data_IF_507668137071
#
_entry.id   IF_507668137071
#
_cell.length_a   1.000
_cell.length_b   1.000
_cell.length_c   1.000
_cell.angle_alpha   90.00
_cell.angle_beta   90.00
_cell.angle_gamma   90.00
#
_symmetry.space_group_name_H-M   'P 1'
#
loop_
_entity.id
_entity.type
_entity.pdbx_description
1 polymer ?
#
# COMPACT_ATOMS: atom_id res chain seq x y z
N UNK A 1 -3.57 -20.22 -2.86
CA UNK A 1 -3.56 -19.77 -4.39
C UNK A 1 -4.24 -20.19 -5.17
N UNK A 2 -4.00 -21.75 -5.23
CA UNK A 2 -4.76 -22.58 -6.51
C UNK A 2 -6.03 -22.54 -6.29
N UNK A 3 -6.52 -21.60 -5.66
CA UNK A 3 -8.22 -21.45 -6.21
C UNK A 3 -8.56 -20.14 -5.21
N UNK A 4 -7.05 -18.98 -5.37
CA UNK A 4 -7.70 -18.03 -5.61
C UNK A 4 -8.40 -17.22 -6.52
N UNK A 5 -9.59 -16.61 -6.38
CA UNK A 5 -10.43 -16.09 -7.47
C UNK A 5 -10.56 -14.43 -7.14
N UNK A 6 -11.53 -13.68 -7.74
CA UNK A 6 -11.87 -11.91 -7.36
C UNK A 6 -12.43 -11.95 -6.31
N UNK A 7 -13.52 -12.77 -6.00
CA UNK A 7 -14.59 -12.93 -4.59
C UNK A 7 -12.99 -13.27 -2.96
N UNK A 8 -12.22 -14.10 -3.40
CA UNK A 8 -11.15 -14.19 -2.35
C UNK A 8 -10.42 -13.00 -1.98
N UNK A 9 -10.04 -12.16 -3.33
CA UNK A 9 -9.18 -10.70 -3.06
C UNK A 9 -10.09 -9.99 -2.69
N UNK A 10 -11.39 -9.62 -2.99
CA UNK A 10 -12.16 -8.61 -1.94
C UNK A 10 -12.63 -9.19 -1.00
N UNK A 11 -12.96 -10.18 -0.36
CA UNK A 11 -12.48 -10.55 1.06
C UNK A 11 -11.63 -10.36 1.74
N UNK A 12 -10.03 -10.67 1.11
CA UNK A 12 -9.16 -10.12 1.79
C UNK A 12 -8.83 -8.85 1.62
N UNK A 13 -10.08 -7.65 1.08
CA UNK A 13 -9.32 -6.42 1.01
C UNK A 13 -8.73 -5.68 -0.29
N UNK A 14 -8.49 -6.38 -1.07
CA UNK A 14 -8.22 -5.79 -2.21
C UNK A 14 -9.11 -5.25 -2.88
N UNK A 15 -9.03 -4.16 -3.77
CA UNK A 15 -9.82 -2.89 -4.30
C UNK A 15 -9.99 -4.16 -5.32
N UNK A 16 -11.97 -3.79 -5.86
CA UNK A 16 -12.32 -4.59 -6.44
C UNK A 16 -11.97 -4.04 -8.50
N UNK A 17 -11.26 -3.04 -8.55
CA UNK A 17 -11.02 -2.87 -9.84
C UNK A 17 -9.49 -3.88 -10.06
N UNK A 18 -8.59 -3.88 -8.67
CA UNK A 18 -7.35 -4.92 -9.12
C UNK A 18 -7.77 -6.08 -8.89
N UNK A 19 -8.64 -6.70 -8.32
CA UNK A 19 -9.40 -8.42 -8.22
C UNK A 19 -8.80 -9.01 -9.28
N UNK A 20 -8.91 -8.76 -10.61
CA UNK A 20 -8.13 -9.38 -11.83
C UNK A 20 -6.59 -9.29 -11.99
N UNK A 21 -6.12 -8.25 -11.74
CA UNK A 21 -4.71 -8.93 -11.71
C UNK A 21 -4.45 -9.29 -10.22
N UNK A 22 -5.00 -9.14 -9.25
CA UNK A 22 -4.42 -9.93 -8.02
C UNK A 22 -4.94 -11.75 -8.22
N UNK A 23 -5.53 -12.11 -9.01
CA UNK A 23 -5.80 -13.08 -9.45
C UNK A 23 -4.39 -13.70 -10.28
N UNK A 24 -3.73 -12.93 -11.37
CA UNK A 24 -2.94 -13.34 -12.07
C UNK A 24 -1.89 -13.27 -11.56
N UNK A 25 -1.89 -12.79 -10.10
CA UNK A 25 -0.41 -12.58 -9.12
C UNK A 25 -0.58 -13.78 -8.72
N UNK A 26 -1.18 -14.38 -8.29
CA UNK A 26 -1.92 -15.40 -7.23
C UNK A 26 -1.12 -16.61 -7.81
N UNK A 27 -1.78 -16.85 -9.33
CA UNK A 27 -0.94 -17.66 -9.93
C UNK A 27 0.55 -17.46 -10.06
N UNK A 28 1.09 -16.49 -10.22
CA UNK A 28 2.50 -16.14 -10.54
C UNK A 28 3.07 -16.93 -9.09
N UNK A 29 2.79 -16.03 -8.00
CA UNK A 29 3.03 -16.57 -6.89
C UNK A 29 2.91 -18.21 -6.22
N UNK A 30 2.18 -18.96 -7.07
CA UNK A 30 1.87 -20.65 -7.27
C UNK A 30 2.96 -21.03 -7.87
N UNK A 31 3.50 -20.06 -8.99
CA UNK A 31 4.86 -20.85 -10.15
C UNK A 31 5.72 -20.58 -9.25
N UNK A 32 6.25 -19.39 -8.52
CA UNK A 32 6.85 -19.24 -7.63
C UNK A 32 7.22 -20.03 -6.66
N UNK A 33 6.37 -19.93 -5.54
CA UNK A 33 6.20 -21.21 -4.90
C UNK A 33 7.04 -22.32 -4.73
N UNK A 34 6.12 -23.30 -5.90
CA UNK A 34 6.27 -24.90 -7.09
C UNK A 34 8.11 -24.97 -7.38
N UNK A 35 8.28 -23.64 -7.13
CA UNK A 35 10.09 -23.47 -8.11
C UNK A 35 10.73 -23.54 -6.80
N UNK A 36 10.57 -23.08 -5.44
CA UNK A 36 11.06 -23.65 -4.17
C UNK A 36 11.37 -24.77 -3.84
N UNK A 37 12.63 -24.65 -3.23
CA UNK A 37 13.05 -26.48 -2.22
C UNK A 37 12.02 -26.89 -2.15
N UNK A 38 11.45 -27.92 -0.80
CA UNK A 38 10.71 -28.34 -0.04
C UNK A 38 10.63 -27.72 1.21
N UNK A 39 12.17 -27.60 1.66
CA UNK A 39 12.79 -26.98 2.94
C UNK A 39 11.93 -25.16 3.24
N UNK A 40 12.12 -24.84 1.89
CA UNK A 40 11.42 -23.11 1.73
C UNK A 40 10.45 -23.07 1.53
N UNK A 41 9.42 -24.02 0.81
CA UNK A 41 8.22 -24.36 1.16
C UNK A 41 7.42 -24.32 2.21
N UNK A 42 8.33 -25.26 3.61
CA UNK A 42 7.73 -25.59 4.94
C UNK A 42 7.86 -24.26 5.38
N UNK A 43 9.23 -23.66 5.21
CA UNK A 43 9.48 -22.59 6.13
C UNK A 43 8.37 -20.89 5.49
N UNK A 44 8.25 -21.25 4.09
CA UNK A 44 7.58 -20.28 3.41
C UNK A 44 5.91 -20.20 4.70
N UNK A 45 5.49 -21.76 4.52
CA UNK A 45 4.43 -21.99 5.00
C UNK A 45 3.93 -21.81 6.37
N UNK A 46 4.81 -22.45 7.29
CA UNK A 46 5.17 -21.79 8.64
C UNK A 46 5.53 -20.40 9.10
N UNK A 47 5.80 -19.18 8.42
CA UNK A 47 6.34 -17.95 8.24
C UNK A 47 4.89 -17.38 8.00
N UNK A 48 4.38 -17.89 6.71
CA UNK A 48 3.13 -17.13 6.71
C UNK A 48 2.30 -17.02 7.65
N UNK A 49 2.21 -17.87 8.77
CA UNK A 49 1.15 -18.29 9.43
C UNK A 49 1.82 -17.49 11.13
N UNK A 50 3.37 -16.62 10.71
CA UNK A 50 3.54 -15.93 12.08
C UNK A 50 2.47 -14.79 11.72
N UNK A 51 2.59 -14.08 13.05
CA UNK A 51 1.92 -12.74 12.73
C UNK A 51 2.99 -11.79 13.14
N UNK A 52 4.26 -12.29 13.75
CA UNK A 52 5.23 -11.09 13.26
C UNK A 52 5.50 -10.86 12.00
N UNK A 53 5.57 -11.85 11.27
CA UNK A 53 6.75 -11.79 9.75
C UNK A 53 5.89 -10.62 8.77
N UNK A 54 4.59 -10.51 9.17
CA UNK A 54 4.35 -9.65 8.40
C UNK A 54 4.32 -7.94 8.89
N UNK A 55 4.61 -7.90 10.51
CA UNK A 55 4.56 -6.88 11.12
C UNK A 55 6.62 -6.27 10.61
N UNK A 56 6.98 -7.03 11.13
CA UNK A 56 8.74 -7.27 10.39
C UNK A 56 8.59 -6.73 9.03
N UNK A 57 8.17 -7.69 8.22
CA UNK A 57 8.23 -7.08 6.61
C UNK A 57 7.99 -5.72 6.15
N UNK A 58 6.71 -5.21 7.08
CA UNK A 58 5.92 -4.01 7.03
C UNK A 58 6.96 -2.96 7.85
N UNK A 59 7.84 -3.78 8.69
CA UNK A 59 8.66 -2.28 9.25
C UNK A 59 9.88 -1.51 8.85
N UNK A 60 10.52 -1.98 7.29
CA UNK A 60 11.92 -1.78 7.50
C UNK A 60 11.56 -0.75 6.85
N UNK A 61 13.15 -0.21 7.03
CA UNK A 61 13.22 0.90 5.68
C UNK A 61 13.24 1.16 4.41
N UNK A 62 12.34 2.29 3.86
CA UNK A 62 11.47 2.15 2.56
C UNK A 62 11.92 1.48 1.34
N UNK A 63 11.19 0.54 1.23
CA UNK A 63 11.53 -0.44 -0.26
C UNK A 63 11.10 0.94 -1.35
N UNK A 64 12.46 1.76 -1.38
CA UNK A 64 11.87 2.67 -2.92
C UNK A 64 11.01 2.28 -3.90
N UNK A 65 10.22 2.96 -4.32
CA UNK A 65 9.54 3.26 -5.28
C UNK A 65 9.05 4.42 -5.42
N UNK A 66 9.84 5.74 -5.64
CA UNK A 66 9.75 6.67 -5.83
C UNK A 66 8.89 6.63 -7.39
N UNK A 67 7.45 6.38 -7.86
CA UNK A 67 7.10 6.33 -8.92
C UNK A 67 7.05 8.07 -8.78
N UNK A 68 7.43 8.09 -10.01
CA UNK A 68 7.98 9.57 -10.04
C UNK A 68 7.37 11.15 -9.85
N UNK A 69 7.69 11.87 -9.24
CA UNK A 69 6.61 13.46 -10.00
C UNK A 69 6.21 13.64 -11.35
N UNK A 70 5.19 12.95 -11.56
CA UNK A 70 4.49 13.91 -12.97
C UNK A 70 3.84 14.76 -12.09
N UNK A 71 5.17 15.68 -13.00
CA UNK A 71 4.17 17.00 -12.71
C UNK A 71 3.67 17.64 -13.73
N UNK A 72 2.03 17.68 -13.87
CA UNK A 72 1.40 18.48 -15.31
C UNK A 72 1.05 20.02 -14.90
N UNK A 73 1.68 20.85 -15.85
CA UNK A 73 1.40 22.20 -15.56
C UNK A 73 0.26 22.47 -16.34
N UNK A 74 -1.07 22.56 -15.86
CA UNK A 74 -2.38 22.83 -15.92
C UNK A 74 -2.00 23.99 -16.28
N UNK A 75 -2.80 24.55 -17.90
CA UNK A 75 -2.95 25.90 -18.06
C UNK A 75 -3.73 27.15 -17.67
N UNK A 76 -3.21 27.13 -16.97
CA UNK A 76 -4.16 28.22 -15.45
C UNK A 76 -2.88 29.25 -14.89
N UNK A 77 -3.11 30.78 -14.70
CA UNK A 77 -1.51 31.89 -14.81
C UNK A 77 -0.84 31.20 -14.40
N UNK A 78 0.15 31.03 -15.50
CA UNK A 78 1.66 30.25 -15.11
C UNK A 78 2.52 29.86 -13.56
N UNK A 79 1.32 30.14 -12.49
CA UNK A 79 2.04 30.03 -10.99
C UNK A 79 1.65 28.52 -10.40
N UNK A 80 0.62 28.35 -10.66
CA UNK A 80 -0.05 26.98 -9.97
C UNK A 80 0.54 25.85 -10.90
N UNK A 81 1.08 24.65 -10.31
CA UNK A 81 1.23 23.87 -11.19
C UNK A 81 0.41 22.18 -9.98
N UNK A 82 0.62 21.24 -10.51
CA UNK A 82 -0.01 20.21 -9.40
C UNK A 82 1.32 19.21 -9.51
N UNK A 83 1.59 18.54 -8.60
CA UNK A 83 2.08 17.48 -8.31
C UNK A 83 1.07 16.14 -7.77
N UNK A 84 1.28 15.10 -8.23
CA UNK A 84 0.82 13.64 -7.98
C UNK A 84 2.21 12.98 -7.23
N UNK A 85 1.43 12.20 -6.25
CA UNK A 85 2.61 11.46 -5.08
C UNK A 85 2.05 9.84 -5.09
N UNK A 86 2.85 8.98 -5.55
CA UNK A 86 2.20 7.56 -5.51
C UNK A 86 3.38 6.66 -4.51
N UNK A 87 3.03 6.37 -3.79
CA UNK A 87 3.65 5.18 -2.61
C UNK A 87 3.13 3.56 -2.50
N UNK A 88 4.00 2.81 -2.70
CA UNK A 88 3.59 1.59 -2.11
C UNK A 88 4.36 0.67 -1.45
N UNK A 89 3.90 0.07 -0.33
CA UNK A 89 4.46 -0.63 0.63
C UNK A 89 4.40 -2.44 0.12
N UNK A 90 5.37 -2.96 -0.34
CA UNK A 90 5.35 -4.74 -0.33
C UNK A 90 5.80 -5.53 0.56
N UNK A 91 5.25 -6.49 0.98
CA UNK A 91 5.44 -7.38 2.16
C UNK A 91 6.68 -8.91 0.91
N UNK A 92 7.20 -8.72 1.21
CA UNK A 92 8.12 -10.10 0.22
C UNK A 92 8.32 -11.49 0.94
N UNK A 93 8.66 -12.46 0.70
CA UNK A 93 8.87 -13.68 1.50
C UNK A 93 9.62 -14.62 0.52
N UNK A 94 10.73 -15.05 0.28
CA UNK A 94 11.49 -15.28 -0.77
C UNK A 94 11.20 -15.10 -2.31
N UNK A 95 11.22 -13.84 -2.25
CA UNK A 95 11.39 -12.94 -3.81
C UNK A 95 10.00 -13.31 -4.40
N UNK A 96 8.41 -13.37 -3.14
CA UNK A 96 7.22 -13.89 -3.51
C UNK A 96 6.33 -12.78 -2.76
N UNK A 97 5.89 -11.55 -3.56
CA UNK A 97 5.43 -10.43 -3.16
C UNK A 97 3.63 -11.15 -2.63
N UNK A 98 3.53 -10.65 -1.20
CA UNK A 98 2.69 -11.49 -0.70
C UNK A 98 1.17 -10.54 -0.07
N UNK A 99 1.68 -9.20 0.01
CA UNK A 99 0.67 -8.74 0.65
C UNK A 99 1.29 -6.54 -0.01
N UNK A 100 0.57 -6.05 -0.68
CA UNK A 100 0.66 -4.69 -1.44
C UNK A 100 -0.53 -3.74 -1.07
N UNK A 101 0.27 -2.90 -0.02
CA UNK A 101 -0.64 -1.17 0.34
C UNK A 101 -0.16 -0.62 -0.75
N UNK A 102 -0.84 0.49 -1.21
CA UNK A 102 -0.34 1.39 -1.90
C UNK A 102 -1.44 2.93 -1.87
N UNK A 103 -0.99 3.75 -1.83
CA UNK A 103 -1.41 5.61 -1.49
C UNK A 103 -1.00 6.43 -2.64
N UNK A 104 -1.88 7.58 -3.18
CA UNK A 104 -1.99 7.93 -4.22
C UNK A 104 -2.78 9.12 -3.87
N UNK A 105 -1.94 10.17 -3.98
CA UNK A 105 -2.51 11.46 -3.82
C UNK A 105 -2.14 12.50 -4.92
N UNK A 106 -3.19 13.89 -5.01
CA UNK A 106 -2.84 15.00 -5.88
C UNK A 106 -2.85 16.51 -4.83
N UNK A 107 -2.66 16.61 -5.50
CA UNK A 107 -2.37 18.67 -4.83
C UNK A 107 -1.83 20.08 -6.22
N UNK A 108 -2.31 20.54 -5.75
CA UNK A 108 -2.05 21.56 -6.20
C UNK A 108 -0.62 22.98 -5.84
N UNK A 109 -0.41 23.53 -6.40
CA UNK A 109 0.93 24.76 -5.70
C UNK A 109 1.42 25.29 -6.13
N UNK A 110 1.73 26.73 -5.91
CA UNK A 110 2.10 27.96 -5.95
C UNK A 110 3.64 27.99 -5.46
N UNK A 111 4.79 27.52 -6.19
CA UNK A 111 6.05 27.96 -6.09
C UNK A 111 6.69 29.19 -5.99
N UNK A 112 6.14 30.03 -6.54
CA UNK A 112 6.42 31.41 -6.26
C UNK A 112 5.93 32.02 -4.53
N UNK A 113 4.65 31.31 -4.51
CA UNK A 113 4.27 31.71 -2.63
C UNK A 113 4.48 30.69 -1.98
N UNK A 114 5.36 29.38 -2.17
CA UNK A 114 6.18 29.26 -0.91
C UNK A 114 4.75 28.49 -0.49
N UNK A 115 3.81 27.73 -1.91
CA UNK A 115 2.23 27.01 -0.73
C UNK A 115 1.70 26.28 -1.76
N UNK A 116 1.08 25.28 -1.03
CA UNK A 116 -0.05 24.11 -1.31
C UNK A 116 -1.04 25.17 -1.49
N UNK A 117 -1.87 24.67 -2.69
CA UNK A 117 -3.05 25.67 -2.95
C UNK A 117 -4.13 25.29 -2.88
N UNK A 118 -4.16 23.53 -3.11
CA UNK A 118 -5.16 22.62 -2.93
C UNK A 118 -5.00 21.94 -2.86
N UNK A 119 -5.65 20.81 -2.16
CA UNK A 119 -5.65 19.23 -1.80
C UNK A 119 -6.51 18.34 -3.09
N UNK A 120 -6.17 18.01 -4.14
CA UNK A 120 -7.19 17.31 -5.23
C UNK A 120 -7.71 15.86 -4.57
N UNK A 121 -6.93 14.80 -4.40
CA UNK A 121 -7.11 13.69 -4.20
C UNK A 121 -6.05 13.09 -3.18
N UNK A 122 -6.51 12.05 -2.67
CA UNK A 122 -5.82 10.65 -1.99
C UNK A 122 -6.66 9.96 -1.38
N UNK A 123 -6.32 8.72 -2.20
CA UNK A 123 -6.76 7.34 -2.19
C UNK A 123 -5.26 6.86 -1.88
N UNK A 124 -6.27 5.19 -1.15
CA UNK A 124 -5.30 4.47 -0.14
C UNK A 124 -6.10 3.30 -0.26
N UNK A 125 -5.47 2.22 -1.15
CA UNK A 125 -6.11 0.73 -1.32
C UNK A 125 -4.91 -0.61 -1.08
N UNK A 126 -5.58 -1.66 -0.93
CA UNK A 126 -5.02 -2.83 -0.98
C UNK A 126 -5.22 -3.06 -2.60
N UNK A 127 -3.45 -3.60 -3.04
CA UNK A 127 -3.58 -3.96 -4.15
C UNK A 127 -3.52 -5.14 -4.74
N UNK A 128 -2.79 -5.95 -3.72
CA UNK A 128 -1.98 -7.01 -3.11
C UNK A 128 -2.67 -7.76 -2.29
N UNK A 129 -3.25 -8.67 -2.09
CA UNK A 129 -2.97 -9.74 -0.58
C UNK A 129 -3.63 -10.98 -1.15
N UNK A 130 -2.52 -11.79 -0.97
CA UNK A 130 -2.25 -13.43 -0.94
C UNK A 130 -2.42 -14.68 -0.37
N UNK A 131 -2.22 -13.88 1.03
CA UNK A 131 -1.96 -14.43 2.18
C UNK A 131 -3.17 -14.99 2.81
N UNK A 132 -4.06 -16.15 2.64
CA UNK A 132 -5.22 -16.24 3.56
C UNK A 132 -5.46 -15.89 4.25
N UNK A 133 -4.49 -15.82 5.69
CA UNK A 133 -4.67 -15.70 6.88
C UNK A 133 -4.13 -14.28 7.39
N UNK A 134 -4.26 -13.40 6.18
CA UNK A 134 -3.91 -12.04 6.56
C UNK A 134 -5.21 -11.08 5.69
N UNK A 135 -6.00 -10.62 6.98
CA UNK A 135 -7.29 -10.12 6.69
C UNK A 135 -6.62 -8.15 6.96
N UNK A 136 -7.36 -8.00 5.74
CA UNK A 136 -6.99 -6.53 5.87
C UNK A 136 -7.97 -5.17 5.61
N UNK A 137 -8.14 -3.92 5.59
CA UNK A 137 -9.14 -3.23 5.35
C UNK A 137 -9.23 -2.02 6.12
N UNK A 138 -9.26 -0.60 4.80
CA UNK A 138 -8.87 0.30 4.60
C UNK A 138 -9.91 0.97 5.85
N UNK A 139 -9.26 1.67 6.82
CA UNK A 139 -10.48 2.01 7.72
C UNK A 139 -10.73 3.65 7.36
N UNK A 140 -9.42 4.40 7.28
CA UNK A 140 -10.05 5.84 6.49
C UNK A 140 -8.53 6.02 5.68
N UNK A 141 -9.10 7.04 4.83
CA UNK A 141 -8.13 7.44 4.22
C UNK A 141 -8.54 9.35 3.68
N UNK A 142 -7.67 10.32 4.41
CA UNK A 142 -7.98 11.69 4.21
C UNK A 142 -6.69 12.80 3.51
N UNK A 143 -7.45 13.50 3.49
CA UNK A 143 -6.46 14.56 2.87
C UNK A 143 -6.36 16.07 3.86
N UNK A 144 -5.77 16.70 3.64
CA UNK A 144 -5.73 18.65 4.15
C UNK A 144 -4.64 18.62 3.88
N UNK A 145 -4.67 20.19 4.45
CA UNK A 145 -3.57 21.80 4.06
C UNK A 145 -3.46 22.03 5.46
N UNK A 146 -1.78 21.55 5.88
CA UNK A 146 -1.72 22.10 7.26
C UNK A 146 -0.09 22.56 7.06
N UNK A 147 -0.19 23.77 7.36
CA UNK A 147 1.30 24.77 7.27
C UNK A 147 1.35 24.97 5.65
N UNK A 148 0.81 25.24 4.80
CA UNK A 148 1.47 25.38 3.72
C UNK A 148 1.75 24.19 2.61
N UNK A 149 1.09 22.81 3.50
CA UNK A 149 2.15 21.43 2.73
C UNK A 149 0.15 20.51 2.51
N UNK A 150 0.87 19.93 1.68
CA UNK A 150 -0.06 18.62 1.52
C UNK A 150 -0.26 17.47 2.57
N UNK A 151 -0.98 17.13 3.22
CA UNK A 151 -1.29 16.38 4.39
C UNK A 151 -2.02 15.30 3.62
N UNK A 152 -1.64 13.75 3.61
CA UNK A 152 -2.18 12.60 3.15
C UNK A 152 -2.37 11.72 4.17
N UNK A 153 -3.48 11.24 5.16
CA UNK A 153 -3.21 10.31 6.13
C UNK A 153 -4.14 9.17 5.75
N UNK A 154 -3.55 8.05 6.16
CA UNK A 154 -4.32 6.42 5.85
C UNK A 154 -3.73 5.29 6.17
N UNK A 155 -5.35 4.83 6.88
CA UNK A 155 -5.07 3.53 8.21
C UNK A 155 -5.41 2.58 7.44
N UNK A 156 -5.22 1.19 7.69
CA UNK A 156 -5.66 -0.33 7.21
C UNK A 156 -5.54 -1.13 8.77
N UNK A 157 -6.57 -1.69 8.76
CA UNK A 157 -6.49 -2.16 10.02
C UNK A 157 -6.02 -3.51 9.24
N UNK A 158 -5.01 -4.87 9.73
CA UNK A 158 -4.19 -5.84 9.58
C UNK A 158 -4.71 -6.81 11.20
N UNK A 159 -5.06 -8.34 10.30
CA UNK A 159 -5.08 -8.95 11.44
C UNK A 159 -4.68 -10.16 10.83
N UNK A 160 -4.32 -11.43 11.88
CA UNK A 160 -3.94 -12.59 11.08
C UNK A 160 -5.05 -13.56 11.79
N UNK A 161 -5.80 -14.54 10.94
CA UNK A 161 -6.67 -15.31 11.22
C UNK A 161 -7.51 -15.39 10.25
N UNK A 162 -9.09 -15.90 10.60
CA UNK A 162 -8.89 -17.17 11.36
C UNK A 162 -8.20 -18.45 11.52
N UNK A 163 -7.21 -18.85 12.66
CA UNK A 163 -6.80 -19.74 13.08
C UNK A 163 -7.38 -20.78 14.52
N UNK A 164 -8.72 -21.32 14.33
CA UNK A 164 -9.50 -21.90 14.69
C UNK A 164 -10.53 -21.65 15.30
N UNK A 165 -10.92 -20.19 14.70
CA UNK A 165 -12.43 -19.13 14.84
C UNK A 165 -11.73 -18.07 15.78
N UNK A 166 -10.39 -17.94 16.17
CA UNK A 166 -10.03 -17.12 16.73
C UNK A 166 -9.48 -15.78 15.49
N UNK A 167 -9.35 -14.58 15.58
CA UNK A 167 -8.54 -13.87 15.33
C UNK A 167 -7.76 -13.04 15.79
N UNK A 168 -6.79 -13.54 15.78
CA UNK A 168 -5.19 -13.16 16.63
C UNK A 168 -4.52 -11.73 15.78
N UNK A 169 -4.25 -11.12 16.86
CA UNK A 169 -2.84 -9.74 16.46
C UNK A 169 -3.80 -9.05 15.43
N UNK A 170 -4.56 -7.57 16.49
CA UNK A 170 -5.11 -6.56 15.27
C UNK A 170 -4.17 -5.36 15.67
N UNK A 171 -3.41 -4.97 13.95
CA UNK A 171 -2.50 -4.17 14.20
C UNK A 171 -3.26 -3.06 13.39
N UNK A 172 -2.33 -1.79 13.27
CA UNK A 172 -2.64 -0.91 12.08
C UNK A 172 -1.79 -0.68 11.17
N UNK A 173 -1.66 -0.64 9.81
CA UNK A 173 -0.84 -0.17 9.05
C UNK A 173 -0.90 1.27 8.44
N UNK A 174 0.03 2.20 9.06
CA UNK A 174 -0.14 4.02 7.97
C UNK A 174 0.25 4.20 7.50
N UNK A 175 -0.11 4.95 6.25
CA UNK A 175 0.74 6.00 5.62
C UNK A 175 0.40 7.24 5.87
N UNK A 176 1.41 8.41 6.25
CA UNK A 176 1.65 9.35 6.09
C UNK A 176 2.36 10.18 5.34
N UNK A 177 1.53 10.85 4.40
CA UNK A 177 2.37 11.49 2.93
C UNK A 177 2.21 13.05 3.23
N UNK A 178 3.51 13.57 3.01
CA UNK A 178 3.69 15.22 3.02
C UNK A 178 3.62 15.80 1.73
N UNK A 179 3.46 16.99 1.08
CA UNK A 179 3.56 17.11 -0.27
C UNK A 179 4.16 18.93 0.15
N UNK A 180 5.09 19.37 -0.60
CA UNK A 180 5.98 20.65 -0.87
C UNK A 180 4.97 21.33 -1.70
N UNK A 181 5.76 22.53 -1.08
CA UNK A 181 5.26 23.86 -2.50
C UNK A 181 6.28 23.78 -3.72
N UNK A 182 6.86 23.08 -3.70
CA UNK A 182 7.97 23.07 -4.63
C UNK A 182 7.70 21.95 -5.69
N UNK A 183 6.49 21.07 -4.94
CA UNK A 183 6.00 19.64 -5.89
C UNK A 183 7.31 18.62 -5.39
N UNK A 184 7.96 18.93 -4.33
CA UNK A 184 8.51 17.90 -3.74
C UNK A 184 7.69 16.46 -2.97
N UNK A 185 8.02 15.80 -2.13
CA UNK A 185 6.66 14.66 -1.85
C UNK A 185 7.86 13.69 -0.80
N UNK A 186 7.15 13.46 0.41
CA UNK A 186 7.49 11.90 0.65
C UNK A 186 6.56 11.23 1.39
N UNK A 187 6.26 10.14 1.48
CA UNK A 187 5.58 9.05 2.13
C UNK A 187 6.30 8.08 3.11
N UNK A 188 5.77 8.22 4.57
CA UNK A 188 5.92 6.81 5.25
C UNK A 188 5.04 5.82 5.53
N UNK A 189 5.10 4.78 5.75
CA UNK A 189 4.51 3.81 5.57
C UNK A 189 5.24 3.18 6.66
N UNK A 190 3.78 2.64 8.04
CA UNK A 190 4.75 2.17 9.03
C UNK A 190 3.70 1.94 10.24
N UNK A 191 3.69 0.30 10.93
CA UNK A 191 2.69 -0.52 11.69
C UNK A 191 2.99 -0.03 13.60
N UNK A 192 1.38 0.09 13.40
CA UNK A 192 1.17 0.86 14.94
C UNK A 192 0.48 -0.56 15.57
#
# INVERSE_FOLDING_TARGET
MQNYDSSTATKLGVQTLDAKSAVTDAQKALEQFKALTEEQQEKFVATLSDPKFLFEALQGPDQKTPEGIETQTIIQPAAVQQATVSYSRVATLFGIELLEYKATGSFSYDKSKDKVVQTISYNAYVAKNINPLCQTTLLYANKSIINNRFKGEAVFSYGVGPIKGYEWQTGSFRFDTTGYSDGTNYTLGYME
#
